data_IF_848636289063
#
_entry.id   IF_848636289063
#
_cell.length_a   1.000
_cell.length_b   1.000
_cell.length_c   1.000
_cell.angle_alpha   90.00
_cell.angle_beta   90.00
_cell.angle_gamma   90.00
#
_symmetry.space_group_name_H-M   'P 1'
#
loop_
_entity.id
_entity.type
_entity.pdbx_description
1 polymer ?
#
# COMPACT_ATOMS: atom_id res chain seq x y z
N UNK A 1 -20.25 -9.61 -16.84
CA UNK A 1 -19.79 -10.49 -15.62
C UNK A 1 -20.90 -9.41 -14.64
N UNK A 2 -20.92 -10.22 -13.77
CA UNK A 2 -21.90 -9.77 -12.41
C UNK A 2 -20.48 -9.55 -11.35
N UNK A 3 -20.57 -8.29 -10.79
CA UNK A 3 -19.66 -7.40 -9.36
C UNK A 3 -20.37 -8.00 -8.64
N UNK A 4 -18.64 -8.87 -7.85
CA UNK A 4 -19.57 -9.87 -6.62
C UNK A 4 -20.44 -9.13 -5.77
N UNK A 5 -20.75 -8.20 -5.53
CA UNK A 5 -21.28 -7.12 -5.14
C UNK A 5 -22.81 -6.63 -5.95
N UNK A 6 -23.68 -7.00 -5.23
CA UNK A 6 -24.78 -5.97 -6.51
C UNK A 6 -25.80 -5.16 -5.33
N UNK A 7 -26.04 -4.16 -6.54
CA UNK A 7 -26.75 -2.85 -6.23
C UNK A 7 -27.91 -3.28 -5.57
N UNK A 8 -28.01 -2.41 -4.42
CA UNK A 8 -29.94 -2.59 -3.58
C UNK A 8 -30.65 -2.44 -4.58
N UNK A 9 -31.48 -3.22 -4.82
CA UNK A 9 -33.18 -2.98 -5.43
C UNK A 9 -33.83 -1.30 -4.62
N UNK A 10 -33.69 -0.47 -5.61
CA UNK A 10 -34.66 0.53 -5.27
C UNK A 10 -35.94 0.46 -3.73
N UNK A 11 -36.37 -0.83 -3.95
CA UNK A 11 -37.43 -1.39 -2.73
C UNK A 11 -36.30 -1.40 -1.73
N UNK A 12 -35.40 -1.72 -1.50
CA UNK A 12 -34.54 -1.82 -0.04
C UNK A 12 -33.94 -0.84 0.39
N UNK A 13 -33.58 0.20 -0.51
CA UNK A 13 -33.01 1.91 0.10
C UNK A 13 -33.50 2.81 -0.77
N UNK A 14 -35.60 3.04 -0.03
CA UNK A 14 -36.38 3.81 -1.32
C UNK A 14 -35.97 5.44 -0.61
N UNK A 15 -35.41 5.47 0.20
CA UNK A 15 -34.64 7.16 0.67
C UNK A 15 -33.42 7.31 -0.03
N UNK A 16 -33.56 8.68 -1.07
CA UNK A 16 -32.67 9.07 -1.90
C UNK A 16 -31.85 10.39 -1.29
N UNK A 17 -30.88 10.62 -1.12
CA UNK A 17 -30.97 12.49 -1.03
C UNK A 17 -29.22 12.47 -2.50
N UNK A 18 -29.76 13.44 -3.02
CA UNK A 18 -28.68 13.45 -4.37
C UNK A 18 -27.95 15.01 -4.34
N UNK A 19 -26.84 15.27 -4.52
CA UNK A 19 -26.43 16.86 -4.53
C UNK A 19 -26.64 17.33 -6.05
N UNK A 20 -26.85 18.54 -5.66
CA UNK A 20 -27.54 19.54 -7.27
C UNK A 20 -26.10 20.28 -7.74
N UNK A 21 -25.18 20.34 -6.98
CA UNK A 21 -23.70 20.45 -7.82
C UNK A 21 -22.86 19.48 -8.24
N UNK A 22 -23.10 18.05 -7.69
CA UNK A 22 -21.88 17.03 -8.03
C UNK A 22 -22.66 15.41 -7.67
N UNK A 23 -22.16 15.20 -9.07
CA UNK A 23 -22.52 13.70 -9.44
C UNK A 23 -22.05 12.45 -8.70
N UNK A 24 -23.13 12.81 -7.09
CA UNK A 24 -22.96 12.10 -5.93
C UNK A 24 -24.84 11.75 -5.40
N UNK A 25 -24.62 10.55 -5.53
CA UNK A 25 -26.44 9.99 -4.36
C UNK A 25 -25.57 9.23 -3.25
N UNK A 26 -26.80 9.86 -2.20
CA UNK A 26 -26.57 9.08 -0.88
C UNK A 26 -28.17 8.13 -1.57
N UNK A 27 -27.94 7.16 -1.02
CA UNK A 27 -29.49 6.07 -0.95
C UNK A 27 -29.64 5.06 0.52
N UNK A 28 -30.25 4.98 0.90
CA UNK A 28 -30.48 4.01 1.96
C UNK A 28 -31.87 3.67 2.43
N UNK A 29 -32.03 2.01 3.04
CA UNK A 29 -33.53 1.86 3.62
C UNK A 29 -34.45 2.68 4.24
N UNK A 30 -35.54 2.47 4.49
CA UNK A 30 -36.26 3.58 5.14
C UNK A 30 -36.38 3.40 6.55
N UNK A 31 -35.49 3.00 7.17
CA UNK A 31 -35.28 2.96 8.78
C UNK A 31 -33.60 3.29 9.26
N UNK A 32 -32.96 3.94 8.25
CA UNK A 32 -31.84 4.45 8.45
C UNK A 32 -32.27 6.16 8.86
N UNK A 33 -31.82 6.82 9.72
CA UNK A 33 -32.27 8.02 9.98
C UNK A 33 -32.23 9.16 9.21
N UNK A 34 -33.44 9.96 8.09
CA UNK A 34 -32.82 11.20 7.05
C UNK A 34 -31.27 12.22 7.43
N UNK A 35 -31.01 12.41 8.95
CA UNK A 35 -29.89 12.88 9.08
C UNK A 35 -28.57 12.00 8.69
N UNK A 36 -28.49 10.89 9.28
CA UNK A 36 -27.60 9.82 8.31
C UNK A 36 -27.33 9.70 6.61
N UNK A 37 -28.49 10.13 6.42
CA UNK A 37 -28.34 10.32 4.82
C UNK A 37 -27.72 11.16 4.13
N UNK A 38 -28.65 12.83 4.98
CA UNK A 38 -28.01 13.74 4.60
C UNK A 38 -26.55 14.00 4.81
N UNK A 39 -25.79 13.31 5.78
CA UNK A 39 -24.33 13.68 6.09
C UNK A 39 -23.64 12.58 5.24
N UNK A 40 -23.54 11.49 5.24
CA UNK A 40 -23.57 10.46 3.70
C UNK A 40 -22.95 11.01 2.18
N UNK A 41 -24.43 11.95 2.18
CA UNK A 41 -24.30 13.18 1.29
C UNK A 41 -23.10 13.91 1.01
N UNK A 42 -23.32 14.49 2.47
CA UNK A 42 -22.40 15.47 2.54
C UNK A 42 -20.62 15.06 2.39
N UNK A 43 -20.64 13.88 3.19
CA UNK A 43 -18.90 13.40 2.81
C UNK A 43 -18.74 12.96 1.26
N UNK A 44 -19.86 12.54 1.09
CA UNK A 44 -19.70 12.56 -0.43
C UNK A 44 -18.95 13.41 -1.24
N UNK A 45 -19.61 15.02 -1.27
CA UNK A 45 -19.61 16.10 -1.65
C UNK A 45 -18.52 16.73 -1.38
N UNK A 46 -17.89 16.46 -0.26
CA UNK A 46 -16.83 16.69 0.30
C UNK A 46 -15.24 16.00 0.01
N UNK A 47 -15.64 14.58 -0.05
CA UNK A 47 -14.70 13.72 -1.13
C UNK A 47 -14.49 14.25 -2.10
N UNK A 48 -15.64 14.34 -2.91
CA UNK A 48 -15.39 14.81 -4.32
C UNK A 48 -14.57 16.15 -5.00
N UNK A 49 -14.83 17.35 -4.15
CA UNK A 49 -14.15 18.34 -4.44
C UNK A 49 -12.98 18.20 -3.67
N UNK A 50 -12.31 17.36 -3.19
CA UNK A 50 -11.22 17.03 -2.78
C UNK A 50 -10.39 16.32 -3.70
N UNK A 51 -11.12 15.39 -4.62
CA UNK A 51 -10.82 15.05 -5.85
C UNK A 51 -10.64 15.57 -6.99
N UNK A 52 -11.80 16.41 -7.10
CA UNK A 52 -11.59 17.54 -8.27
C UNK A 52 -10.30 18.58 -7.87
N UNK A 53 -10.13 18.83 -6.46
CA UNK A 53 -8.70 19.56 -6.58
C UNK A 53 -7.75 19.17 -6.87
N UNK A 54 -7.64 17.97 -6.90
CA UNK A 54 -6.26 17.14 -7.30
C UNK A 54 -6.29 16.87 -8.43
N UNK A 55 -7.39 17.37 -9.10
CA UNK A 55 -7.36 17.04 -10.99
C UNK A 55 -8.11 15.65 -11.45
N UNK A 56 -8.09 14.93 -10.16
CA UNK A 56 -8.75 13.49 -10.47
C UNK A 56 -10.26 13.63 -11.71
N UNK A 57 -10.16 11.96 -12.27
CA UNK A 57 -11.19 11.96 -12.86
C UNK A 57 -12.62 12.25 -12.13
N UNK A 58 -13.66 11.99 -12.29
CA UNK A 58 -15.07 12.01 -11.66
C UNK A 58 -15.04 10.32 -12.14
N UNK A 59 -15.86 9.72 -11.49
CA UNK A 59 -16.61 8.22 -11.47
C UNK A 59 -17.40 8.05 -12.98
N UNK A 60 -17.11 7.27 -13.14
CA UNK A 60 -18.14 6.66 -14.64
C UNK A 60 -19.63 6.85 -14.27
N UNK A 61 -20.55 7.50 -14.94
CA UNK A 61 -21.92 7.46 -14.85
C UNK A 61 -22.54 6.00 -15.01
N UNK A 62 -23.91 5.35 -14.31
CA UNK A 62 -23.93 4.50 -14.33
C UNK A 62 -25.03 4.57 -14.93
N UNK A 63 -25.83 5.16 -16.02
CA UNK A 63 -26.57 4.96 -16.90
C UNK A 63 -27.98 4.87 -16.17
N UNK A 64 -28.02 6.00 -15.05
CA UNK A 64 -29.06 5.95 -13.89
C UNK A 64 -29.82 4.84 -13.26
N UNK A 65 -28.71 3.88 -12.74
CA UNK A 65 -29.22 2.55 -12.12
C UNK A 65 -29.41 3.02 -10.50
N UNK A 66 -29.15 4.11 -10.03
CA UNK A 66 -29.42 5.09 -9.07
C UNK A 66 -30.24 5.48 -9.49
N UNK A 67 -31.30 5.75 -10.51
CA UNK A 67 -32.26 6.93 -10.86
C UNK A 67 -31.66 8.31 -11.28
N UNK A 68 -30.49 8.25 -11.36
CA UNK A 68 -29.76 9.20 -11.50
C UNK A 68 -28.23 8.85 -12.31
N UNK A 69 -27.68 9.65 -13.21
CA UNK A 69 -26.63 9.07 -13.47
C UNK A 69 -25.12 9.48 -13.17
N UNK A 70 -25.23 9.66 -11.54
CA UNK A 70 -24.79 9.89 -10.64
C UNK A 70 -23.89 8.93 -9.79
N UNK A 71 -23.25 8.72 -9.01
CA UNK A 71 -22.00 7.74 -8.17
C UNK A 71 -22.88 7.53 -6.96
N UNK A 72 -23.37 6.58 -6.96
CA UNK A 72 -24.54 5.86 -5.94
C UNK A 72 -23.50 5.41 -4.79
N UNK A 73 -24.15 5.84 -3.38
CA UNK A 73 -23.13 5.18 -2.34
C UNK A 73 -24.88 4.89 -1.26
N UNK A 74 -24.96 3.06 -1.33
CA UNK A 74 -26.04 2.81 -0.12
C UNK A 74 -25.36 2.41 1.41
N UNK A 75 -26.49 3.19 2.29
CA UNK A 75 -26.21 3.24 3.17
C UNK A 75 -26.55 1.58 3.90
N UNK A 76 -26.18 0.67 4.52
CA UNK A 76 -26.56 -0.36 5.16
C UNK A 76 -27.27 -0.43 6.94
N UNK A 77 -27.57 -0.84 7.52
CA UNK A 77 -28.58 -0.91 8.93
C UNK A 77 -27.13 -2.25 9.17
N UNK A 78 -26.45 -1.45 10.34
CA UNK A 78 -25.96 -2.43 11.69
C UNK A 78 -24.80 -1.92 11.86
N UNK A 79 -23.60 -3.06 12.47
CA UNK A 79 -22.71 -2.93 12.99
C UNK A 79 -21.77 -2.22 11.34
N UNK A 80 -20.63 -1.88 11.98
CA UNK A 80 -19.41 -1.26 10.54
C UNK A 80 -18.60 -2.41 10.25
N UNK A 81 -19.00 -2.35 8.96
CA UNK A 81 -18.65 -3.46 7.77
C UNK A 81 -17.39 -2.68 6.83
N UNK A 82 -16.59 -3.47 6.50
CA UNK A 82 -15.54 -3.15 5.03
C UNK A 82 -16.44 -2.63 4.33
N UNK A 83 -16.23 -1.35 3.45
CA UNK A 83 -16.83 -0.71 2.13
C UNK A 83 -17.31 -1.78 1.43
N UNK A 84 -18.12 -2.16 0.22
CA UNK A 84 -18.65 -3.02 -0.62
C UNK A 84 -18.28 -1.99 -1.72
N UNK A 85 -17.60 -2.60 -2.71
CA UNK A 85 -17.87 -1.89 -4.07
C UNK A 85 -17.78 -2.98 -5.14
N UNK A 86 -19.16 -2.33 -5.37
CA UNK A 86 -19.70 -3.06 -6.90
C UNK A 86 -19.13 -2.10 -8.53
N UNK A 87 -19.94 -2.69 -9.32
CA UNK A 87 -19.50 -2.27 -10.40
C UNK A 87 -21.18 -2.89 -11.45
N UNK A 88 -21.51 -1.45 -12.35
CA UNK A 88 -22.44 -2.09 -13.06
C UNK A 88 -22.44 -2.01 -14.30
N UNK A 89 -21.95 -1.21 -15.28
CA UNK A 89 -21.74 -1.34 -16.65
C UNK A 89 -20.26 -1.47 -16.91
N UNK A 90 -20.08 -1.97 -17.93
CA UNK A 90 -18.53 -2.35 -18.39
C UNK A 90 -18.62 -1.01 -20.09
N UNK A 91 -18.05 -0.01 -19.78
CA UNK A 91 -17.51 0.28 -21.24
C UNK A 91 -17.36 -0.34 -22.12
N UNK A 92 -17.87 -1.36 -22.45
CA UNK A 92 -17.53 -2.51 -23.41
C UNK A 92 -16.90 -1.82 -25.00
N UNK A 93 -16.19 -1.08 -25.48
CA UNK A 93 -15.89 -0.97 -26.85
C UNK A 93 -15.73 0.48 -26.82
N UNK A 94 -15.25 1.21 -26.09
CA UNK A 94 -14.25 2.02 -25.68
C UNK A 94 -12.46 1.20 -25.55
N UNK A 95 -11.63 2.30 -25.87
CA UNK A 95 -10.42 2.28 -26.07
C UNK A 95 -9.28 1.37 -24.89
N UNK A 96 -10.18 1.11 -23.18
CA UNK A 96 -9.31 1.07 -22.53
C UNK A 96 -11.05 0.51 -20.98
N UNK A 97 -10.78 -0.60 -20.65
CA UNK A 97 -11.07 -1.48 -19.76
C UNK A 97 -11.67 -0.24 -18.56
N UNK A 98 -12.92 0.29 -18.82
CA UNK A 98 -13.52 1.25 -17.83
C UNK A 98 -14.87 0.61 -17.06
N UNK A 99 -15.16 0.68 -15.80
CA UNK A 99 -17.09 0.69 -15.43
C UNK A 99 -17.15 1.89 -14.31
N UNK A 100 -18.70 1.95 -14.40
CA UNK A 100 -19.34 2.89 -13.47
C UNK A 100 -19.30 1.70 -12.45
N UNK A 101 -19.44 2.74 -10.89
CA UNK A 101 -19.55 1.50 -9.83
C UNK A 101 -20.30 2.45 -8.71
N UNK A 102 -20.56 1.60 -7.79
CA UNK A 102 -21.49 2.20 -6.72
C UNK A 102 -20.51 1.95 -5.50
N UNK A 103 -20.82 1.77 -4.02
CA UNK A 103 -20.71 1.39 -3.05
C UNK A 103 -21.69 0.89 -1.95
N UNK A 104 -21.39 -0.15 -0.88
CA UNK A 104 -22.85 -0.25 0.00
C UNK A 104 -21.21 0.10 1.47
N UNK A 105 -21.85 1.01 2.24
CA UNK A 105 -21.00 1.44 3.82
C UNK A 105 -22.05 1.15 4.61
N UNK A 106 -21.77 1.04 6.23
CA UNK A 106 -22.31 0.96 6.97
C UNK A 106 -23.08 2.73 7.11
N UNK A 107 -24.22 2.58 7.52
CA UNK A 107 -24.94 4.20 7.70
C UNK A 107 -24.05 4.95 9.00
N UNK A 108 -23.74 5.98 9.07
CA UNK A 108 -22.91 6.69 10.15
C UNK A 108 -23.25 6.30 10.99
N UNK A 109 -22.22 6.46 11.90
CA UNK A 109 -22.27 6.33 13.93
C UNK A 109 -22.79 7.79 14.05
N UNK A 110 -22.81 7.29 15.43
CA UNK A 110 -22.76 8.68 16.56
C UNK A 110 -21.04 9.49 16.70
N UNK A 111 -20.87 10.05 15.72
CA UNK A 111 -19.88 11.23 15.47
C UNK A 111 -18.72 10.79 14.27
N UNK A 112 -17.47 10.97 14.79
CA UNK A 112 -16.54 10.83 14.18
C UNK A 112 -16.18 11.01 12.96
N UNK A 113 -15.06 10.52 12.53
CA UNK A 113 -14.50 10.12 11.30
C UNK A 113 -15.06 9.37 9.91
N UNK A 114 -15.04 8.19 10.51
CA UNK A 114 -14.80 6.98 9.62
C UNK A 114 -15.97 6.48 8.78
N UNK A 115 -17.02 7.64 8.73
CA UNK A 115 -18.35 7.47 7.96
C UNK A 115 -17.76 8.22 6.32
N UNK A 116 -16.62 9.51 6.53
CA UNK A 116 -16.34 10.72 5.67
C UNK A 116 -15.16 9.81 5.08
N UNK A 117 -14.37 8.86 5.83
CA UNK A 117 -13.28 7.73 5.50
C UNK A 117 -13.45 6.80 4.73
N UNK A 118 -15.17 5.91 5.00
CA UNK A 118 -15.57 5.43 4.37
C UNK A 118 -15.95 5.14 2.73
N UNK A 119 -16.62 6.56 2.98
CA UNK A 119 -17.05 7.47 2.02
C UNK A 119 -16.02 7.99 0.51
N UNK A 120 -14.90 8.38 1.36
CA UNK A 120 -13.32 8.69 0.50
C UNK A 120 -13.10 7.62 -0.06
N UNK A 121 -12.96 6.56 0.70
CA UNK A 121 -12.24 4.95 0.24
C UNK A 121 -13.41 4.64 -0.75
N UNK A 122 -14.73 4.49 -0.96
CA UNK A 122 -15.72 4.06 -1.57
C UNK A 122 -15.40 4.86 -2.71
N UNK A 123 -15.78 6.04 -3.21
CA UNK A 123 -15.71 7.03 -4.44
C UNK A 123 -13.85 6.79 -4.92
N UNK A 124 -13.16 6.77 -4.14
CA UNK A 124 -11.81 6.88 -4.42
C UNK A 124 -11.47 5.42 -5.17
N UNK A 125 -11.80 4.53 -4.85
CA UNK A 125 -12.22 3.17 -5.77
C UNK A 125 -12.78 3.51 -7.11
N UNK A 126 -13.94 3.74 -6.59
CA UNK A 126 -14.86 4.19 -7.94
C UNK A 126 -14.06 4.50 -9.10
N UNK A 127 -13.51 6.21 -8.48
CA UNK A 127 -12.32 6.95 -9.65
C UNK A 127 -11.41 5.72 -10.54
N UNK A 128 -10.88 5.03 -9.20
CA UNK A 128 -9.71 4.11 -10.12
C UNK A 128 -10.21 2.94 -10.77
N UNK A 129 -11.54 2.53 -10.61
CA UNK A 129 -11.68 1.42 -11.49
C UNK A 129 -12.33 2.23 -13.07
N UNK A 130 -12.46 3.93 -12.75
CA UNK A 130 -13.16 4.53 -14.06
C UNK A 130 -11.63 4.51 -14.66
N UNK A 131 -10.37 4.75 -14.31
CA UNK A 131 -9.10 4.11 -15.46
C UNK A 131 -9.10 3.02 -15.55
N UNK A 132 -8.56 1.89 -14.82
CA UNK A 132 -8.95 0.60 -15.22
C UNK A 132 -9.86 -0.04 -14.26
N UNK A 133 -10.59 -0.97 -15.04
CA UNK A 133 -11.83 -2.07 -14.26
C UNK A 133 -11.01 -3.41 -14.43
N UNK A 134 -9.91 -3.29 -15.03
CA UNK A 134 -9.43 -5.16 -14.42
C UNK A 134 -7.96 -4.73 -13.54
N UNK A 135 -7.83 -3.55 -13.20
CA UNK A 135 -6.40 -3.68 -12.14
C UNK A 135 -6.79 -4.37 -11.28
N UNK A 136 -5.67 -4.65 -10.29
CA UNK A 136 -5.71 -6.15 -9.23
C UNK A 136 -6.08 -5.54 -7.88
N UNK A 137 -7.24 -6.17 -7.36
CA UNK A 137 -7.18 -5.65 -5.94
C UNK A 137 -6.87 -5.10 -5.13
N UNK A 138 -5.50 -5.16 -5.01
CA UNK A 138 -4.60 -4.80 -3.91
C UNK A 138 -3.75 -3.60 -4.89
N UNK A 139 -3.94 -2.82 -5.98
CA UNK A 139 -3.94 -1.62 -6.49
C UNK A 139 -5.08 -0.90 -6.03
N UNK A 140 -5.99 -1.55 -6.40
CA UNK A 140 -6.93 -0.50 -6.03
C UNK A 140 -7.02 0.02 -4.43
N UNK A 141 -7.35 -1.43 -3.96
CA UNK A 141 -6.82 -1.06 -2.14
C UNK A 141 -6.00 0.03 -1.97
N UNK A 142 -4.52 0.30 -2.02
CA UNK A 142 -3.65 0.80 -1.87
C UNK A 142 -4.07 2.50 -2.33
N UNK A 143 -4.32 2.44 -3.44
CA UNK A 143 -4.94 3.55 -4.12
C UNK A 143 -6.16 4.23 -3.24
N UNK A 144 -7.37 3.76 -3.55
CA UNK A 144 -8.60 3.93 -2.55
C UNK A 144 -8.25 4.55 -1.09
N UNK A 145 -7.67 3.63 -0.10
CA UNK A 145 -7.16 3.98 1.03
C UNK A 145 -5.96 5.33 1.04
N UNK A 146 -4.99 5.25 0.37
CA UNK A 146 -4.28 6.75 0.05
C UNK A 146 -5.23 7.91 -0.29
N UNK A 147 -6.17 7.50 -1.23
CA UNK A 147 -7.48 9.10 -1.40
C UNK A 147 -8.05 9.48 -0.42
N UNK A 148 -8.52 8.14 0.35
CA UNK A 148 -8.94 8.40 1.77
C UNK A 148 -8.59 9.33 2.64
N UNK A 149 -7.18 9.01 2.49
CA UNK A 149 -6.12 9.38 3.89
C UNK A 149 -5.92 11.00 3.37
N UNK A 150 -6.18 11.66 1.91
CA UNK A 150 -6.25 12.66 1.73
C UNK A 150 -7.52 13.64 1.94
N UNK A 151 -8.30 12.90 1.07
CA UNK A 151 -9.82 13.23 1.11
C UNK A 151 -10.62 13.68 2.48
N UNK A 152 -10.40 12.99 3.03
CA UNK A 152 -11.37 12.67 4.53
C UNK A 152 -10.48 11.80 5.92
N UNK A 153 -9.52 12.83 6.18
CA UNK A 153 -8.34 12.28 6.85
C UNK A 153 -9.10 11.69 8.09
N UNK A 154 -8.48 10.11 8.40
CA UNK A 154 -9.20 9.71 9.78
C UNK A 154 -8.32 8.84 10.81
N UNK A 155 -7.95 10.07 12.04
CA UNK A 155 -6.37 9.73 12.50
C UNK A 155 -6.59 8.34 12.92
N UNK A 156 -7.84 7.62 13.48
CA UNK A 156 -7.86 6.43 14.40
C UNK A 156 -8.21 5.62 13.68
N UNK A 157 -8.52 5.41 12.18
CA UNK A 157 -8.40 4.62 11.16
C UNK A 157 -7.05 3.94 10.42
N UNK A 158 -6.35 5.42 10.46
CA UNK A 158 -5.24 5.60 9.80
C UNK A 158 -4.06 4.98 10.71
N UNK A 159 -3.98 5.38 11.80
CA UNK A 159 -3.20 4.80 12.80
C UNK A 159 -3.54 3.19 12.83
N UNK A 160 -4.62 2.33 12.88
CA UNK A 160 -4.97 1.44 12.98
C UNK A 160 -4.38 0.50 11.62
N UNK A 161 -4.34 1.13 10.39
CA UNK A 161 -4.42 0.06 9.39
C UNK A 161 -2.33 0.22 9.11
N UNK A 162 -1.95 1.95 9.48
CA UNK A 162 -0.59 1.78 9.58
C UNK A 162 -0.08 0.29 10.89
N UNK A 163 -0.30 0.67 12.00
CA UNK A 163 -0.19 -0.68 12.35
C UNK A 163 -0.11 -1.67 12.15
N UNK A 164 -1.20 -2.42 11.48
CA UNK A 164 -1.81 -3.59 11.24
C UNK A 164 -0.71 -3.61 9.76
N UNK A 165 -0.69 -2.28 9.18
CA UNK A 165 0.87 -3.36 8.12
C UNK A 165 2.18 -3.56 8.88
N UNK A 166 2.52 -2.54 9.42
CA UNK A 166 4.23 -2.51 10.09
C UNK A 166 3.93 -3.57 10.74
N UNK A 167 2.84 -4.16 11.59
CA UNK A 167 3.22 -5.16 12.46
C UNK A 167 3.01 -7.15 11.93
N UNK A 168 3.13 -6.52 10.35
CA UNK A 168 3.22 -7.54 9.59
C UNK A 168 4.03 -7.80 8.63
N UNK A 169 5.12 -7.22 8.78
CA UNK A 169 6.30 -6.69 7.69
C UNK A 169 6.10 -7.93 6.39
N UNK A 170 6.00 -9.15 6.37
CA UNK A 170 6.18 -10.11 5.77
C UNK A 170 5.29 -10.29 4.43
N UNK A 171 4.18 -9.71 4.95
CA UNK A 171 3.09 -9.86 4.00
C UNK A 171 2.97 -8.82 3.08
N UNK A 172 2.48 -9.86 1.37
CA UNK A 172 2.81 -8.44 0.43
C UNK A 172 2.24 -6.96 0.09
N UNK A 173 2.55 -6.45 -0.32
CA UNK A 173 2.11 -5.18 -0.74
C UNK A 173 0.43 -5.01 -1.31
N UNK A 174 0.29 -6.28 -2.07
CA UNK A 174 -0.75 -6.20 -2.65
C UNK A 174 -2.13 -7.63 -2.01
N UNK A 175 -1.14 -7.85 -0.88
CA UNK A 175 -2.13 -8.83 0.19
C UNK A 175 -3.28 -8.10 1.07
N UNK A 176 -3.64 -7.10 0.60
CA UNK A 176 -5.02 -6.05 1.42
C UNK A 176 -6.11 -6.39 0.70
N UNK A 177 -7.11 -6.70 1.83
CA UNK A 177 -8.54 -6.52 1.46
C UNK A 177 -8.66 -5.36 1.17
N UNK A 178 -9.98 -5.42 0.09
CA UNK A 178 -10.67 -4.41 -0.37
C UNK A 178 -12.08 -4.29 1.45
N UNK A 179 -11.93 -2.56 1.27
CA UNK A 179 -13.28 -1.95 1.73
C UNK A 179 -13.00 -1.47 3.14
N UNK A 180 -11.71 -1.14 2.87
CA UNK A 180 -10.92 -0.90 4.29
C UNK A 180 -9.87 -0.06 3.98
N UNK A 181 -9.52 1.43 4.82
CA UNK A 181 -7.76 2.24 4.59
C UNK A 181 -7.27 0.65 5.23
N UNK A 182 -6.41 0.31 4.45
CA UNK A 182 -4.76 0.07 4.59
C UNK A 182 -3.80 0.50 4.42
N UNK A 183 -2.60 0.19 5.40
CA UNK A 183 -1.19 0.44 5.49
C UNK A 183 -0.32 0.25 4.49
N UNK A 184 -0.53 -0.09 3.56
CA UNK A 184 -0.18 -0.33 1.99
C UNK A 184 -0.18 0.69 1.59
N UNK A 185 -1.05 1.82 1.68
CA UNK A 185 -1.16 3.06 1.13
C UNK A 185 -0.11 3.72 1.37
N UNK A 186 0.90 3.66 2.25
CA UNK A 186 2.39 3.91 2.02
C UNK A 186 3.37 4.20 1.19
N UNK A 187 2.81 2.79 0.44
CA UNK A 187 3.87 2.63 -0.97
C UNK A 187 3.60 3.70 -1.69
N UNK A 188 1.88 3.83 -2.57
CA UNK A 188 1.53 5.03 -3.38
C UNK A 188 2.40 6.21 -2.73
N UNK A 189 2.13 6.45 -1.91
CA UNK A 189 2.41 8.10 -1.28
C UNK A 189 3.85 7.69 -1.39
N UNK A 190 5.05 6.97 -1.22
CA UNK A 190 6.35 6.54 -1.18
C UNK A 190 6.54 7.06 -2.86
N UNK A 191 5.50 6.49 -3.40
CA UNK A 191 5.98 6.92 -4.59
C UNK A 191 5.50 8.47 -5.29
N UNK A 192 5.05 8.93 -5.34
CA UNK A 192 4.86 10.42 -5.07
C UNK A 192 5.35 11.41 -4.22
N UNK A 193 6.29 10.82 -3.54
CA UNK A 193 7.16 11.53 -2.26
C UNK A 193 8.77 11.34 -3.39
N UNK A 194 8.91 10.16 -3.93
CA UNK A 194 10.10 9.85 -4.82
C UNK A 194 9.89 10.33 -6.41
N UNK A 195 8.95 10.15 -6.71
CA UNK A 195 8.84 10.27 -8.39
C UNK A 195 7.42 11.52 -8.78
N UNK A 196 6.74 11.74 -7.66
CA UNK A 196 5.77 12.26 -7.86
C UNK A 196 6.16 14.10 -8.49
N UNK A 197 5.22 15.22 -8.79
CA UNK A 197 5.47 16.36 -8.83
C UNK A 197 4.84 17.54 -8.25
N UNK A 198 4.26 16.79 -6.57
CA UNK A 198 4.06 17.37 -5.47
C UNK A 198 2.82 17.59 -5.48
N UNK A 199 1.93 16.99 -6.66
CA UNK A 199 0.19 16.89 -6.33
C UNK A 199 0.26 15.18 -5.96
N UNK A 200 -0.82 15.35 -4.65
CA UNK A 200 -0.40 14.34 -4.06
C UNK A 200 -1.82 12.86 -4.82
N UNK A 201 -1.38 11.55 -4.95
CA UNK A 201 -2.14 10.55 -5.66
C UNK A 201 -1.81 10.47 -7.33
N UNK A 202 -1.07 11.52 -7.59
CA UNK A 202 -0.65 11.26 -9.06
C UNK A 202 -0.50 9.96 -9.99
N UNK A 203 1.05 10.09 -9.53
CA UNK A 203 1.98 8.59 -9.67
C UNK A 203 1.03 7.31 -9.30
N UNK A 204 0.15 6.84 -8.34
CA UNK A 204 -0.77 5.88 -8.82
C UNK A 204 -1.66 5.87 -9.59
N UNK A 205 -2.29 7.06 -9.61
CA UNK A 205 -3.58 7.12 -10.54
C UNK A 205 -3.30 7.18 -12.36
N UNK A 206 -1.76 7.78 -12.52
CA UNK A 206 -1.16 7.89 -13.65
C UNK A 206 -0.23 5.92 -14.20
N UNK A 207 -0.47 5.19 -12.84
CA UNK A 207 0.32 4.01 -13.44
C UNK A 207 -1.11 3.29 -13.56
N UNK A 208 -2.09 3.15 -13.17
CA UNK A 208 -3.78 2.49 -13.42
C UNK A 208 -4.19 3.38 -14.91
N UNK A 209 -3.76 4.28 -15.45
CA UNK A 209 -4.22 5.03 -16.15
C UNK A 209 -3.42 4.08 -17.23
N UNK A 210 -1.89 4.04 -17.25
CA UNK A 210 -1.16 3.21 -17.91
C UNK A 210 -1.39 1.85 -18.56
N UNK A 211 -1.28 1.41 -17.13
CA UNK A 211 -1.80 -0.22 -17.33
C UNK A 211 -3.42 -0.32 -18.19
N UNK A 212 -4.23 0.41 -17.79
CA UNK A 212 -5.06 0.18 -18.76
C UNK A 212 -5.24 -0.85 -19.92
N UNK A 213 -6.27 -1.84 -20.16
CA UNK A 213 -6.13 -2.48 -21.81
C UNK A 213 -7.88 -2.38 -22.26
N UNK A 214 -7.93 -2.77 -22.98
CA UNK A 214 -8.83 -3.71 -24.09
C UNK A 214 -9.46 -4.93 -23.50
N UNK A 215 -9.92 -5.57 -22.58
CA UNK A 215 -10.97 -6.70 -22.66
C UNK A 215 -11.38 -7.42 -24.40
N UNK A 216 -11.05 -8.32 -24.43
CA UNK A 216 -11.54 -9.25 -25.60
C UNK A 216 -12.66 -9.87 -24.89
N UNK A 217 -13.54 -9.50 -26.63
CA UNK A 217 -15.16 -9.94 -26.30
C UNK A 217 -15.14 -10.76 -25.87
N UNK A 218 -15.98 -11.49 -24.99
CA UNK A 218 -16.52 -12.85 -24.54
C UNK A 218 -15.87 -13.28 -23.72
N UNK A 219 -15.02 -12.70 -22.86
CA UNK A 219 -14.45 -12.72 -21.78
C UNK A 219 -14.82 -12.70 -20.87
N UNK A 220 -14.39 -13.55 -19.82
CA UNK A 220 -15.40 -13.83 -18.45
C UNK A 220 -15.09 -12.55 -17.36
N UNK A 221 -13.52 -12.26 -17.57
CA UNK A 221 -13.29 -11.29 -16.28
C UNK A 221 -12.41 -10.16 -17.21
N UNK A 222 -12.36 -9.35 -16.58
CA UNK A 222 -11.22 -8.10 -17.19
C UNK A 222 -9.92 -8.54 -17.31
N UNK A 223 -8.93 -8.06 -18.54
CA UNK A 223 -8.07 -8.50 -18.66
C UNK A 223 -7.11 -7.28 -17.56
N UNK A 224 -5.84 -8.02 -17.02
CA UNK A 224 -5.53 -7.77 -16.15
C UNK A 224 -3.84 -7.21 -16.20
N UNK A 225 -4.10 -7.21 -17.65
CA UNK A 225 -2.29 -7.32 -17.74
C UNK A 225 -2.12 -6.63 -19.70
N UNK A 226 -1.13 -5.17 -19.03
CA UNK A 226 -0.45 -5.32 -18.57
C UNK A 226 -1.34 -5.13 -17.21
N UNK A 227 -0.67 -4.99 -15.73
CA UNK A 227 -0.65 -4.42 -14.54
C UNK A 227 -0.32 -3.22 -13.79
N UNK A 228 -0.62 -3.28 -12.58
CA UNK A 228 0.10 -1.36 -12.24
C UNK A 228 1.29 -1.56 -11.81
N UNK A 229 2.01 -2.96 -11.35
CA UNK A 229 3.50 -3.35 -11.41
C UNK A 229 3.95 -3.35 -12.59
N UNK A 230 3.23 -3.81 -13.86
CA UNK A 230 4.34 -3.89 -15.42
C UNK A 230 3.93 -2.37 -15.92
N UNK A 231 3.33 -1.63 -15.60
CA UNK A 231 3.30 0.24 -15.51
C UNK A 231 4.35 0.57 -14.60
N UNK A 232 4.60 -0.09 -13.51
CA UNK A 232 5.59 0.28 -12.56
C UNK A 232 6.85 -0.06 -13.58
N UNK A 233 7.58 -1.18 -13.65
CA UNK A 233 8.52 -1.59 -14.13
C UNK A 233 8.95 -0.80 -15.61
N UNK A 234 7.91 -0.91 -16.43
CA UNK A 234 7.79 -0.10 -17.71
C UNK A 234 8.90 1.52 -17.11
N UNK A 235 7.80 2.09 -16.59
CA UNK A 235 7.93 3.52 -16.34
C UNK A 235 9.24 3.76 -15.53
N UNK A 236 9.86 2.79 -14.47
CA UNK A 236 11.46 2.51 -13.99
C UNK A 236 12.25 2.12 -14.79
N UNK A 237 12.10 1.43 -15.74
CA UNK A 237 13.05 1.16 -16.89
C UNK A 237 13.75 2.39 -18.05
N UNK A 238 12.73 3.63 -18.19
CA UNK A 238 12.81 4.85 -18.71
C UNK A 238 13.93 5.59 -17.70
N UNK A 239 14.36 5.46 -16.36
CA UNK A 239 15.52 6.19 -15.40
C UNK A 239 16.38 5.64 -15.00
N UNK A 240 16.43 3.84 -15.54
CA UNK A 240 17.70 3.21 -15.39
C UNK A 240 17.63 2.67 -13.99
N UNK A 241 16.07 2.41 -13.53
CA UNK A 241 16.21 1.72 -12.35
C UNK A 241 14.92 0.65 -12.34
N UNK A 242 15.41 -0.68 -11.35
CA UNK A 242 14.49 -1.82 -11.35
C UNK A 242 13.41 -1.74 -10.85
N UNK A 243 12.50 -2.39 -10.32
CA UNK A 243 11.36 -2.60 -8.96
C UNK A 243 11.81 -3.36 -7.98
N UNK A 244 12.79 -4.26 -8.46
CA UNK A 244 13.86 -5.10 -7.30
C UNK A 244 14.39 -3.85 -6.26
N UNK A 245 14.63 -2.79 -7.10
CA UNK A 245 15.90 -1.72 -6.32
C UNK A 245 14.44 -0.94 -5.48
N UNK A 246 13.69 -0.63 -6.55
CA UNK A 246 11.88 0.38 -5.70
C UNK A 246 11.64 -0.15 -4.52
N UNK A 247 11.30 -1.63 -4.49
CA UNK A 247 10.66 -2.15 -3.53
C UNK A 247 12.05 -2.02 -2.05
N UNK A 248 12.99 -2.23 -2.64
CA UNK A 248 14.08 -2.36 -1.24
C UNK A 248 14.25 -0.69 -0.80
N UNK A 249 14.36 0.09 -1.52
CA UNK A 249 14.43 1.73 -1.11
C UNK A 249 12.66 1.78 -0.14
N UNK A 250 11.47 1.42 -0.84
CA UNK A 250 10.08 1.43 -0.07
C UNK A 250 10.58 0.84 1.58
N UNK A 251 11.12 -0.43 1.43
CA UNK A 251 11.24 -1.41 2.52
C UNK A 251 11.97 -0.45 3.33
N UNK A 252 13.18 -0.01 3.20
CA UNK A 252 13.91 1.07 4.21
C UNK A 252 13.20 1.91 4.24
N UNK A 253 12.65 3.19 3.86
CA UNK A 253 11.78 3.98 3.98
C UNK A 253 10.55 3.69 4.94
N UNK A 254 9.76 2.32 4.65
CA UNK A 254 9.08 1.98 6.06
C UNK A 254 9.59 1.98 6.94
N UNK A 255 11.10 1.58 7.59
CA UNK A 255 11.49 1.32 8.20
C UNK A 255 11.53 2.91 9.28
N UNK A 256 11.64 3.96 8.78
CA UNK A 256 11.27 5.17 9.22
C UNK A 256 10.30 5.41 9.49
N UNK A 257 9.28 4.67 9.41
CA UNK A 257 7.86 5.72 9.44
C UNK A 257 7.83 5.89 11.08
N UNK A 258 6.42 6.57 11.47
CA UNK A 258 6.38 6.72 12.70
C UNK A 258 7.59 7.87 13.97
N UNK A 259 7.75 7.33 14.56
CA UNK A 259 8.33 7.91 15.97
C UNK A 259 9.88 7.29 15.50
N UNK A 260 10.45 6.60 14.31
CA UNK A 260 11.78 6.47 13.73
C UNK A 260 11.78 7.76 12.25
N UNK A 261 10.73 8.39 12.66
CA UNK A 261 11.28 9.42 11.32
C UNK A 261 12.05 10.27 11.40
N UNK A 262 13.14 9.79 10.37
CA UNK A 262 14.14 10.83 10.25
C UNK A 262 14.04 12.36 9.61
N UNK A 263 12.71 12.44 8.83
CA UNK A 263 12.33 13.32 8.19
C UNK A 263 12.89 13.32 6.69
N UNK A 264 13.73 12.25 6.51
CA UNK A 264 14.25 12.26 4.96
C UNK A 264 13.96 11.41 4.06
N UNK A 265 12.83 10.26 4.22
CA UNK A 265 12.84 9.02 3.91
C UNK A 265 10.74 9.15 3.45
N UNK A 266 10.13 9.61 4.03
CA UNK A 266 8.67 9.89 4.13
C UNK A 266 8.46 10.79 4.60
N UNK A 267 7.71 12.19 4.14
CA UNK A 267 6.82 13.00 4.58
C UNK A 267 5.58 12.66 5.52
N UNK A 268 5.56 13.79 6.43
CA UNK A 268 4.72 13.63 7.30
C UNK A 268 4.43 12.74 7.78
N UNK A 269 4.83 11.14 7.96
CA UNK A 269 4.92 10.13 9.04
C UNK A 269 5.08 10.01 10.34
N UNK A 270 5.98 11.35 10.98
CA UNK A 270 5.94 11.28 12.63
C UNK A 270 4.78 11.05 13.03
N UNK A 271 3.59 11.74 12.41
CA UNK A 271 2.05 11.55 13.18
C UNK A 271 1.77 10.53 13.68
N UNK A 272 2.32 9.68 13.48
CA UNK A 272 2.21 8.26 13.16
C UNK A 272 2.41 7.43 14.75
N UNK A 273 3.44 8.16 14.70
CA UNK A 273 4.08 7.85 16.52
C UNK A 273 4.96 6.27 16.38
N UNK A 274 4.55 5.88 17.77
CA UNK A 274 4.90 4.20 17.83
C UNK A 274 4.26 3.23 16.93
N UNK A 275 2.75 3.81 16.35
CA UNK A 275 2.19 2.47 15.46
C UNK A 275 2.69 2.72 14.10
N UNK A 276 3.52 3.61 13.83
CA UNK A 276 4.12 3.53 12.52
C UNK A 276 5.51 2.68 12.49
N UNK A 277 5.87 2.33 13.84
CA UNK A 277 7.52 0.89 13.93
C UNK A 277 7.23 0.02 13.00
N UNK A 278 7.96 -0.42 11.93
CA UNK A 278 8.24 -1.66 11.27
C UNK A 278 8.49 -2.81 12.90
N UNK A 279 7.79 -3.68 12.76
CA UNK A 279 8.10 -4.82 13.72
C UNK A 279 9.67 -5.52 13.22
N UNK A 280 10.45 -5.44 14.30
CA UNK A 280 12.02 -6.27 14.30
C UNK A 280 11.80 -7.16 14.02
N UNK A 281 11.94 -8.50 13.52
CA UNK A 281 12.03 -9.76 13.40
C UNK A 281 13.30 -10.07 14.79
N UNK A 282 14.13 -9.37 14.42
CA UNK A 282 15.16 -10.03 15.36
C UNK A 282 16.18 -8.72 15.97
N UNK A 283 16.42 -8.82 17.34
CA UNK A 283 17.08 -7.74 17.88
C UNK A 283 18.55 -8.23 18.87
N UNK A 284 19.58 -8.11 17.87
CA UNK A 284 20.75 -8.91 18.53
C UNK A 284 21.66 -7.79 18.99
N UNK A 285 22.31 -7.86 20.53
CA UNK A 285 23.15 -7.05 21.17
C UNK A 285 24.29 -7.15 20.20
N UNK A 286 25.23 -6.17 20.06
CA UNK A 286 26.76 -6.62 19.18
C UNK A 286 27.57 -7.56 19.97
N UNK A 287 27.52 -7.34 21.63
CA UNK A 287 27.99 -8.71 21.95
C UNK A 287 27.89 -10.03 21.93
N UNK A 288 26.96 -10.69 21.42
CA UNK A 288 26.45 -11.57 21.23
C UNK A 288 26.85 -12.41 19.99
N UNK A 289 27.37 -11.43 19.12
CA UNK A 289 28.13 -11.99 17.70
C UNK A 289 29.30 -13.39 17.83
N UNK A 290 29.29 -13.89 16.89
CA UNK A 290 28.34 -14.82 16.28
C UNK A 290 27.30 -14.89 16.31
N UNK A 291 25.96 -14.30 15.85
CA UNK A 291 24.22 -15.15 15.46
C UNK A 291 23.93 -15.57 13.85
N UNK A 292 23.45 -16.64 14.08
CA UNK A 292 22.64 -17.15 12.95
C UNK A 292 20.88 -17.05 13.20
N UNK A 293 20.01 -16.18 12.74
CA UNK A 293 18.95 -16.47 12.92
C UNK A 293 18.39 -16.61 11.40
N UNK A 294 16.58 -16.93 11.69
CA UNK A 294 15.71 -17.11 10.55
C UNK A 294 14.77 -16.42 10.93
N UNK A 295 13.95 -16.26 10.25
CA UNK A 295 12.39 -15.59 10.37
C UNK A 295 11.24 -16.46 10.54
N UNK A 296 10.51 -15.98 12.09
CA UNK A 296 9.71 -16.74 12.36
C UNK A 296 8.26 -17.27 11.02
N UNK A 297 8.64 -16.56 10.31
CA UNK A 297 6.90 -16.20 9.44
C UNK A 297 7.93 -16.15 7.82
N UNK A 298 7.72 -16.80 7.30
CA UNK A 298 8.55 -16.87 5.74
C UNK A 298 7.27 -15.99 4.96
N UNK A 299 8.21 -15.04 3.90
CA UNK A 299 8.13 -13.67 3.13
C UNK A 299 7.47 -14.07 1.88
N UNK A 300 6.32 -13.14 1.91
CA UNK A 300 5.22 -13.10 0.51
C UNK A 300 6.19 -12.14 -0.16
N UNK A 301 6.09 -12.65 -1.56
CA UNK A 301 6.53 -11.14 -2.77
C UNK A 301 5.58 -10.15 -1.98
N UNK A 302 7.02 -8.81 -2.43
CA UNK A 302 6.84 -7.53 -2.30
C UNK A 302 6.96 -7.57 -0.52
N UNK A 303 6.81 -8.71 0.37
CA UNK A 303 6.72 -8.77 1.24
C UNK A 303 8.49 -8.20 1.67
N UNK A 304 8.93 -7.89 3.26
CA UNK A 304 9.88 -7.25 3.91
C UNK A 304 10.02 -8.03 5.08
N UNK A 305 11.25 -8.06 5.71
CA UNK A 305 11.98 -8.51 6.85
C UNK A 305 12.79 -7.32 7.40
N UNK A 306 13.25 -7.37 8.70
CA UNK A 306 13.78 -6.43 9.37
C UNK A 306 14.53 -6.63 10.56
N UNK A 307 15.89 -6.67 10.63
CA UNK A 307 16.85 -7.38 11.43
C UNK A 307 17.72 -6.03 12.55
N UNK A 308 17.69 -5.98 13.88
CA UNK A 308 18.26 -4.78 14.43
C UNK A 308 19.46 -5.46 15.05
N UNK A 309 20.64 -4.76 14.62
CA UNK A 309 21.98 -4.73 15.24
C UNK A 309 21.92 -3.78 16.14
N UNK A 310 22.36 -4.14 17.58
CA UNK A 310 22.56 -2.70 18.49
C UNK A 310 23.85 -2.91 18.99
N UNK A 311 24.35 -0.97 18.53
CA UNK A 311 25.50 -1.24 18.77
C UNK A 311 26.21 0.09 20.24
N UNK A 312 24.67 -0.07 20.68
CA UNK A 312 25.11 1.66 21.46
C UNK A 312 25.79 1.32 23.03
N UNK A 313 25.43 -0.16 23.11
CA UNK A 313 26.08 0.04 24.27
C UNK A 313 27.34 0.05 24.58
N UNK A 314 28.14 -0.39 23.26
CA UNK A 314 29.60 -0.91 22.64
C UNK A 314 29.54 1.23 22.58
N UNK A 315 28.78 1.70 21.46
CA UNK A 315 29.02 3.03 21.70
C UNK A 315 29.63 3.81 23.30
N UNK A 316 28.60 3.95 23.53
CA UNK A 316 28.60 4.28 24.62
C UNK A 316 29.61 4.18 25.82
N UNK A 317 30.50 3.26 25.40
CA UNK A 317 31.76 2.83 26.31
C UNK A 317 32.92 3.68 25.75
N UNK A 318 32.91 3.89 24.70
CA UNK A 318 34.08 4.78 24.37
C UNK A 318 35.15 3.88 23.21
N UNK A 319 34.36 2.36 23.08
CA UNK A 319 35.54 1.75 22.70
C UNK A 319 35.89 1.38 21.16
N UNK A 320 36.89 1.78 21.75
CA UNK A 320 38.35 1.68 20.37
C UNK A 320 37.87 0.52 19.08
N UNK A 321 37.32 -0.28 19.83
CA UNK A 321 36.83 -1.86 19.47
C UNK A 321 36.01 -1.69 17.77
N UNK A 322 35.19 -0.30 17.91
CA UNK A 322 34.45 0.02 16.83
C UNK A 322 34.97 0.53 15.71
N UNK A 323 36.17 1.45 15.60
CA UNK A 323 36.45 2.27 14.90
C UNK A 323 37.26 0.97 13.56
N UNK A 324 37.49 -0.22 14.14
CA UNK A 324 38.40 -1.18 13.53
C UNK A 324 37.43 -2.13 13.22
N UNK A 325 36.41 -2.16 13.91
CA UNK A 325 35.11 -3.03 13.46
C UNK A 325 34.77 -3.53 12.10
N UNK A 326 34.59 -4.64 12.03
CA UNK A 326 34.02 -5.21 10.67
C UNK A 326 32.69 -5.80 11.13
N UNK A 327 31.21 -5.94 10.80
CA UNK A 327 30.13 -7.13 10.59
C UNK A 327 29.92 -7.52 9.14
N UNK A 328 30.50 -8.84 9.04
CA UNK A 328 29.90 -9.55 7.80
C UNK A 328 28.94 -10.18 8.14
N UNK A 329 27.72 -9.70 6.97
CA UNK A 329 26.31 -10.03 6.89
C UNK A 329 26.96 -11.23 5.68
N UNK A 330 26.28 -12.32 6.24
CA UNK A 330 25.65 -13.15 5.12
C UNK A 330 24.20 -13.79 5.38
N UNK A 331 23.78 -14.10 4.30
CA UNK A 331 22.03 -14.03 4.06
C UNK A 331 21.83 -15.63 3.11
N UNK A 332 21.33 -16.26 3.56
CA UNK A 332 20.94 -17.43 2.23
C UNK A 332 19.52 -17.98 2.44
N UNK A 333 18.80 -17.78 1.45
CA UNK A 333 17.11 -18.23 1.15
C UNK A 333 16.95 -19.04 0.12
N UNK A 334 15.46 -19.37 0.16
CA UNK A 334 15.17 -20.57 -1.04
C UNK A 334 15.00 -20.15 -2.15
N UNK A 335 15.18 -20.90 -3.00
CA UNK A 335 15.02 -20.77 -4.28
C UNK A 335 13.28 -21.14 -4.57
N UNK A 336 12.98 -21.23 -5.45
CA UNK A 336 13.55 -19.70 -6.43
C UNK A 336 13.60 -18.15 -6.18
N UNK A 337 12.94 -18.32 -5.02
CA UNK A 337 12.66 -16.29 -4.56
C UNK A 337 13.90 -15.18 -4.91
N UNK A 338 14.13 -14.19 -5.39
CA UNK A 338 14.98 -13.60 -5.62
C UNK A 338 14.76 -12.30 -3.91
N UNK A 339 15.90 -12.53 -3.38
CA UNK A 339 15.89 -11.39 -2.33
C UNK A 339 16.78 -10.51 -2.36
N UNK A 340 16.73 -9.31 -1.99
CA UNK A 340 17.11 -8.16 -1.87
C UNK A 340 17.20 -7.21 -0.70
N UNK A 341 18.89 -7.45 -0.33
CA UNK A 341 19.35 -6.76 0.60
C UNK A 341 19.84 -5.16 1.34
N UNK A 342 19.75 -4.99 2.21
CA UNK A 342 20.32 -3.77 2.79
C UNK A 342 21.06 -3.79 4.40
N UNK A 343 21.96 -3.33 4.40
CA UNK A 343 22.41 -2.96 5.82
C UNK A 343 22.54 -1.43 5.74
N UNK A 344 21.88 -0.90 6.61
CA UNK A 344 21.55 0.82 6.96
C UNK A 344 22.41 0.77 8.21
N UNK A 345 23.14 1.84 8.03
CA UNK A 345 24.26 2.48 9.55
C UNK A 345 22.64 3.62 9.54
N UNK A 346 22.72 2.93 11.22
CA UNK A 346 21.51 4.30 11.64
C UNK A 346 22.75 5.04 13.00
N UNK A 347 23.03 6.21 13.14
CA UNK A 347 23.46 7.17 13.95
C UNK A 347 22.54 7.27 15.37
N UNK A 348 23.25 7.83 16.48
CA UNK A 348 22.45 7.80 17.80
C UNK A 348 21.02 8.90 17.88
N UNK A 349 21.21 9.43 16.80
CA UNK A 349 19.76 10.52 16.52
C UNK A 349 18.46 9.65 16.25
N UNK A 350 18.93 8.42 15.43
CA UNK A 350 18.08 7.29 14.56
C UNK A 350 18.07 7.56 12.92
N UNK A 351 18.69 8.76 12.72
CA UNK A 351 18.82 8.73 11.34
C UNK A 351 19.89 7.81 10.30
N UNK A 352 19.25 7.61 9.13
CA UNK A 352 20.26 6.85 8.20
C UNK A 352 21.52 7.85 8.08
N UNK A 353 22.81 7.28 8.30
CA UNK A 353 23.95 8.05 8.12
C UNK A 353 25.05 7.33 6.63
N UNK A 354 24.19 6.40 6.12
CA UNK A 354 24.69 5.90 4.78
C UNK A 354 23.90 4.63 4.85
N UNK A 355 24.09 3.42 4.15
CA UNK A 355 23.90 2.47 3.65
C UNK A 355 24.70 1.35 2.88
N UNK A 356 24.87 0.03 2.92
CA UNK A 356 25.20 -1.02 1.77
C UNK A 356 24.03 -1.60 1.20
N UNK A 357 23.79 -2.17 0.30
CA UNK A 357 22.80 -2.69 -0.70
C UNK A 357 23.79 -3.71 -1.35
N UNK A 358 23.10 -5.17 -1.33
CA UNK A 358 23.12 -6.46 -1.95
C UNK A 358 22.41 -6.90 -3.06
N UNK A 359 22.61 -6.78 -4.15
CA UNK A 359 21.89 -6.90 -5.26
C UNK A 359 21.48 -8.21 -5.60
N UNK A 360 20.42 -8.84 -5.17
CA UNK A 360 19.67 -10.51 -6.10
C UNK A 360 20.48 -10.74 -7.14
N UNK A 361 20.72 -11.60 -7.57
CA UNK A 361 21.11 -12.75 -8.14
C UNK A 361 20.33 -13.48 -8.66
N UNK A 362 19.82 -13.47 -9.80
CA UNK A 362 18.68 -14.61 -10.23
C UNK A 362 19.35 -16.23 -10.02
N UNK A 363 18.65 -17.12 -9.79
CA UNK A 363 19.40 -18.17 -9.58
C UNK A 363 20.39 -18.53 -8.65
N UNK A 364 20.65 -17.37 -7.97
CA UNK A 364 21.63 -17.57 -6.72
C UNK A 364 20.44 -17.25 -5.30
N UNK A 365 21.00 -18.61 -4.25
CA UNK A 365 20.31 -18.45 -3.18
C UNK A 365 21.33 -17.71 -1.88
N UNK A 366 22.28 -17.51 -1.82
CA UNK A 366 22.79 -16.23 -1.06
C UNK A 366 23.26 -15.29 -1.59
N UNK A 367 24.09 -14.13 -0.60
CA UNK A 367 24.40 -12.97 -0.81
C UNK A 367 25.09 -12.54 0.53
N UNK A 368 26.97 -12.04 0.38
CA UNK A 368 27.32 -11.82 1.69
C UNK A 368 28.22 -10.27 1.71
N UNK A 369 28.08 -9.41 2.74
CA UNK A 369 28.56 -8.02 2.68
C UNK A 369 29.85 -7.96 4.00
N UNK A 370 30.41 -7.36 3.97
CA UNK A 370 31.15 -6.91 5.08
C UNK A 370 30.66 -5.03 4.91
N UNK A 371 30.17 -4.75 6.21
CA UNK A 371 30.57 -3.46 6.65
C UNK A 371 31.39 -3.09 7.54
N UNK A 372 32.00 -1.76 7.25
CA UNK A 372 33.35 -0.85 8.21
C UNK A 372 32.50 0.56 9.02
N UNK A 373 33.50 0.99 9.69
CA UNK A 373 33.16 2.14 10.19
C UNK A 373 31.81 2.01 11.03
N UNK A 374 32.08 1.80 12.12
CA UNK A 374 30.65 1.31 12.64
C UNK A 374 31.13 2.33 14.13
N UNK A 375 31.77 3.15 14.32
CA UNK A 375 32.04 4.74 15.37
C UNK A 375 30.42 5.73 15.04
N UNK A 376 30.71 5.82 16.26
CA UNK A 376 29.08 7.04 16.48
C UNK A 376 27.73 6.37 16.10
N UNK A 377 27.50 5.49 15.36
CA UNK A 377 26.44 4.19 15.50
C UNK A 377 25.67 3.93 16.65
N UNK A 378 24.31 4.12 16.51
CA UNK A 378 23.39 3.24 17.24
C UNK A 378 23.16 2.01 17.16
N UNK A 379 23.12 1.79 15.76
CA UNK A 379 22.79 0.20 15.33
C UNK A 379 23.02 0.54 13.75
N UNK A 380 22.91 -0.67 13.32
CA UNK A 380 22.80 -1.70 12.09
C UNK A 380 21.48 -2.14 11.54
N UNK A 381 20.38 -1.55 10.86
CA UNK A 381 19.48 -1.86 10.47
C UNK A 381 19.57 -2.62 9.60
N UNK A 382 19.36 -3.95 9.49
CA UNK A 382 18.85 -4.85 7.97
C UNK A 382 17.67 -5.45 7.28
N UNK A 383 17.78 -5.02 6.44
CA UNK A 383 16.36 -4.81 5.41
C UNK A 383 16.81 -5.91 4.13
N UNK A 384 15.54 -6.85 4.70
CA UNK A 384 15.59 -8.03 3.28
C UNK A 384 14.14 -8.27 2.60
N UNK A 385 14.38 -7.93 1.34
CA UNK A 385 12.65 -8.00 0.50
C UNK A 385 12.76 -9.07 -0.26
N UNK A 386 11.47 -9.87 -0.35
CA UNK A 386 11.26 -10.96 -1.06
C UNK A 386 10.81 -10.17 -2.32
N UNK A 387 11.64 -10.16 -3.49
CA UNK A 387 11.04 -9.00 -4.81
C UNK A 387 9.99 -10.07 -5.72
N UNK A 388 9.61 -11.25 -5.35
CA UNK A 388 8.38 -11.89 -5.99
C UNK A 388 8.93 -12.42 -7.18
N UNK A 389 9.92 -11.49 -7.70
CA UNK A 389 10.73 -12.18 -9.36
C UNK A 389 11.31 -13.77 -9.02
N UNK A 390 10.62 -14.59 -9.79
CA UNK A 390 11.45 -16.14 -9.68
C UNK A 390 12.54 -15.92 -10.43
N UNK A 391 12.39 -15.84 -11.81
CA UNK A 391 13.40 -15.77 -13.10
C UNK A 391 13.00 -14.70 -13.34
N UNK A 392 14.14 -14.10 -14.70
CA UNK A 392 14.33 -12.89 -15.57
C UNK A 392 13.24 -12.75 -16.58
N UNK A 393 12.71 -13.75 -16.73
CA UNK A 393 11.52 -14.03 -17.70
C UNK A 393 9.66 -13.68 -17.11
N UNK A 394 10.00 -13.78 -15.61
CA UNK A 394 8.89 -13.93 -15.09
C UNK A 394 9.22 -13.42 -13.47
N UNK A 395 8.53 -12.18 -13.77
CA UNK A 395 8.99 -10.87 -12.49
C UNK A 395 7.75 -11.25 -11.95
N UNK A 396 7.65 -10.28 -10.50
CA UNK A 396 6.50 -10.73 -9.95
C UNK A 396 5.17 -9.47 -10.36
N UNK A 397 3.98 -10.49 -10.78
CA UNK A 397 2.73 -10.51 -11.13
C UNK A 397 1.85 -10.62 -9.62
N UNK A 398 1.30 -9.58 -9.33
CA UNK A 398 0.13 -9.52 -8.29
C UNK A 398 -1.00 -10.71 -8.38
N UNK A 399 -1.25 -10.71 -9.72
CA UNK A 399 -2.07 -11.75 -9.89
C UNK A 399 -1.88 -13.22 -9.91
N UNK A 400 -1.08 -13.52 -9.60
CA UNK A 400 -0.13 -15.22 -9.43
C UNK A 400 -0.37 -15.32 -7.98
N UNK A 401 -1.66 -14.70 -7.44
CA UNK A 401 -2.46 -15.94 -6.01
C UNK A 401 -2.67 -17.37 -5.96
N UNK A 402 -2.39 -17.53 -4.98
CA UNK A 402 -2.13 -17.08 -3.93
C UNK A 402 -0.48 -17.34 -3.94
N UNK A 403 -0.05 -16.03 -2.82
CA UNK A 403 1.18 -16.11 -3.48
C UNK A 403 2.34 -16.71 -2.36
N UNK A 404 3.15 -17.27 -3.19
CA UNK A 404 4.17 -18.54 -2.64
C UNK A 404 5.15 -17.78 -1.98
N UNK A 405 5.29 -17.70 -0.07
CA UNK A 405 6.22 -16.87 0.32
C UNK A 405 7.24 -18.24 0.54
N UNK A 406 8.97 -17.04 1.45
CA UNK A 406 9.99 -18.05 1.24
C UNK A 406 10.68 -17.22 2.35
N UNK A 407 11.27 -18.30 2.91
CA UNK A 407 12.33 -18.33 4.16
C UNK A 407 13.56 -18.16 3.52
N UNK A 408 14.41 -17.60 4.85
CA UNK A 408 15.87 -17.09 4.86
C UNK A 408 16.48 -17.74 6.12
N UNK A 409 17.90 -17.67 5.70
CA UNK A 409 18.67 -17.36 7.35
C UNK A 409 19.62 -16.23 7.21
N UNK A 410 19.97 -15.69 8.26
CA UNK A 410 20.84 -14.34 8.29
C UNK A 410 22.07 -14.98 9.49
N UNK A 411 23.57 -14.85 9.09
CA UNK A 411 24.40 -15.41 9.76
C UNK A 411 25.26 -14.08 9.88
N UNK A 412 25.33 -13.12 10.87
CA UNK A 412 26.15 -12.42 11.67
C UNK A 412 27.25 -12.24 12.30
N UNK A 413 28.63 -12.03 11.95
CA UNK A 413 30.01 -12.22 12.25
C UNK A 413 30.50 -11.04 12.42
N UNK A 414 31.37 -10.56 13.87
CA UNK A 414 32.81 -9.78 13.71
C UNK A 414 34.04 -10.20 12.31
#
# INVERSE_FOLDING_TARGET
>A
MVSPVQRPDERDAPQRACSFALPVCAHAPAGVPGSALLESLADLETAMRAYDALGLPRPLPDGARGGSPAYDLYLERGPRRPARVGHDLRAIGERFDAASAFAIVAAPGRGGCSSASDAAYALGHAVATRLDAGAEEGALAMTASYLAAIAAPCPAEELAAIDAFQRAPERALTGAALGALDGALLFPWYLDDAYGTGTPAQVAMSLLAIAAQPTPGGAARFRAEPDTFDALRASLRSRGKDLDDLLLEFAIARAFVGSRSDGAHLSDVERFGDFGRVRFEWSLPYATLPRRVAPLRPIEPTGATYLWLDLAAESAAGGQDLEAAEITLVADWELPALFRWAIVKVDRQGAEVGRVEVAGIFGESRAQRTVVGLDGLAGLLIVGVNAGSMIRSRPFDPDDAPFMPHAYTVWLSR
#
